data_IF_641564578434
#
_entry.id   IF_641564578434
#
_cell.length_a   1.000
_cell.length_b   1.000
_cell.length_c   1.000
_cell.angle_alpha   90.00
_cell.angle_beta   90.00
_cell.angle_gamma   90.00
#
_symmetry.space_group_name_H-M   'P 1'
#
loop_
_entity.id
_entity.type
_entity.pdbx_description
1 polymer ?
#
# COMPACT_ATOMS: atom_id res chain seq x y z
N UNK A 1 -12.14 -20.28 0.02
CA UNK A 1 -12.84 -18.64 -0.67
C UNK A 1 -11.45 -17.75 -0.81
N UNK A 2 -11.10 -17.34 -2.05
CA UNK A 2 -10.35 -16.17 -2.40
C UNK A 2 -10.31 -15.06 -1.40
N UNK A 3 -9.44 -14.15 -1.07
CA UNK A 3 -9.60 -12.98 -0.64
C UNK A 3 -8.63 -11.99 -1.21
N UNK A 4 -8.67 -10.72 -1.72
CA UNK A 4 -7.87 -10.28 -2.76
C UNK A 4 -6.63 -9.12 -1.84
N UNK A 5 -7.26 -9.10 -0.51
CA UNK A 5 -6.30 -8.45 0.66
C UNK A 5 -6.03 -9.34 1.78
N UNK A 6 -5.14 -9.08 2.43
CA UNK A 6 -4.57 -9.88 3.65
C UNK A 6 -5.83 -9.39 4.31
N UNK A 7 -5.89 -10.53 5.46
CA UNK A 7 -6.59 -10.13 6.83
C UNK A 7 -6.78 -9.70 7.73
N UNK A 8 -5.97 -9.15 8.23
CA UNK A 8 -5.88 -7.77 8.73
C UNK A 8 -5.78 -6.12 7.98
N UNK A 9 -6.13 -6.14 6.77
CA UNK A 9 -6.37 -5.04 5.91
C UNK A 9 -7.90 -4.94 5.18
N UNK A 10 -8.12 -4.05 5.27
CA UNK A 10 -9.72 -3.37 4.82
C UNK A 10 -9.71 -2.41 4.18
N UNK A 11 -10.75 -1.75 3.12
CA UNK A 11 -10.65 -0.87 2.53
C UNK A 11 -12.22 0.13 3.13
N UNK A 12 -12.30 1.12 3.28
CA UNK A 12 -12.88 2.41 3.53
C UNK A 12 -12.50 3.83 3.53
N UNK A 13 -13.54 4.42 3.71
CA UNK A 13 -13.42 5.97 2.97
C UNK A 13 -12.24 6.55 3.95
N UNK A 14 -11.45 7.09 3.38
CA UNK A 14 -10.21 7.78 3.79
C UNK A 14 -10.55 9.40 3.61
N UNK A 15 -9.95 9.93 4.55
CA UNK A 15 -9.80 11.28 5.52
C UNK A 15 -8.53 11.95 4.56
N UNK A 16 -7.87 11.37 3.54
CA UNK A 16 -7.01 11.43 2.68
C UNK A 16 -7.44 11.80 1.56
N UNK A 17 -7.87 11.09 0.79
CA UNK A 17 -8.72 10.70 -0.77
C UNK A 17 -9.40 9.24 -0.85
N UNK A 18 -11.04 9.66 -1.50
CA UNK A 18 -11.79 9.11 -1.70
C UNK A 18 -11.80 7.57 -0.58
N UNK A 19 -11.54 6.24 -1.19
CA UNK A 19 -10.87 5.21 -0.59
C UNK A 19 -9.39 4.85 -0.02
N UNK A 20 -9.81 4.48 1.21
CA UNK A 20 -8.09 3.78 1.68
C UNK A 20 -7.67 2.41 2.11
N UNK A 21 -6.74 1.64 2.49
CA UNK A 21 -6.83 1.03 3.24
C UNK A 21 -6.21 1.46 4.46
N UNK A 22 -6.93 0.37 5.25
CA UNK A 22 -6.50 0.44 6.69
C UNK A 22 -6.51 -0.87 7.52
N UNK A 23 -6.07 -1.08 8.45
CA UNK A 23 -5.31 -1.80 9.36
C UNK A 23 -6.86 -2.01 10.32
N UNK A 24 -7.27 -3.66 10.19
CA UNK A 24 -8.33 -4.13 11.28
C UNK A 24 -7.55 -4.49 12.23
N UNK A 25 -6.61 -5.20 12.38
CA UNK A 25 -5.65 -5.27 13.52
C UNK A 25 -4.39 -4.66 13.51
N UNK A 26 -3.25 -5.07 15.08
CA UNK A 26 -2.28 -4.37 15.12
C UNK A 26 -0.94 -4.85 14.11
N UNK A 27 -0.77 -3.92 13.53
CA UNK A 27 0.61 -4.15 12.22
C UNK A 27 2.09 -3.97 12.80
N UNK A 28 2.91 -5.19 13.27
CA UNK A 28 4.08 -4.44 14.17
C UNK A 28 5.08 -3.92 12.85
N UNK A 29 5.75 -3.28 13.48
CA UNK A 29 7.01 -2.68 12.45
C UNK A 29 7.77 -3.78 11.79
N UNK A 30 8.54 -3.26 10.58
CA UNK A 30 8.82 -4.83 10.02
C UNK A 30 8.32 -5.27 9.32
N UNK A 31 6.61 -5.14 9.59
CA UNK A 31 5.84 -6.33 8.66
C UNK A 31 5.41 -5.97 7.35
N UNK A 32 6.27 -7.10 6.28
CA UNK A 32 5.73 -6.46 4.94
C UNK A 32 4.60 -7.30 4.77
N UNK A 33 3.72 -6.16 4.38
CA UNK A 33 2.24 -6.04 4.37
C UNK A 33 1.86 -6.57 3.20
N UNK A 34 2.78 -6.27 1.60
CA UNK A 34 2.19 -7.37 0.76
C UNK A 34 3.03 -6.21 -0.85
N UNK A 35 3.12 -6.55 -1.62
CA UNK A 35 2.87 -6.13 -3.49
C UNK A 35 2.32 -5.22 -3.53
N UNK A 36 2.33 -3.68 -4.16
CA UNK A 36 1.70 -2.21 -4.66
C UNK A 36 1.94 -2.65 -5.79
N UNK A 37 3.08 -2.46 -6.53
CA UNK A 37 2.74 -2.51 -8.00
C UNK A 37 3.78 -3.75 -8.29
N UNK A 38 3.36 -4.62 -9.88
CA UNK A 38 4.31 -4.99 -10.72
C UNK A 38 4.38 -4.26 -11.62
N UNK A 39 6.07 -3.85 -12.26
CA UNK A 39 6.52 -3.71 -13.41
C UNK A 39 6.00 -4.30 -14.70
N UNK A 40 5.38 -4.33 -15.60
CA UNK A 40 5.14 -4.68 -16.54
C UNK A 40 4.87 -3.54 -17.89
N UNK A 41 5.63 -4.13 -18.99
CA UNK A 41 6.04 -3.27 -20.10
C UNK A 41 5.35 -3.35 -20.82
N UNK A 42 4.12 -4.07 -21.20
CA UNK A 42 3.25 -4.09 -21.84
C UNK A 42 1.77 -3.52 -21.17
N UNK A 43 1.85 -3.19 -19.78
CA UNK A 43 1.26 -2.38 -19.37
C UNK A 43 1.04 -0.87 -19.89
N UNK A 44 0.38 0.30 -20.46
CA UNK A 44 0.62 1.74 -21.29
C UNK A 44 1.19 2.22 -19.65
N UNK A 45 0.68 2.44 -18.57
CA UNK A 45 1.74 2.96 -17.22
C UNK A 45 2.80 2.44 -17.33
N UNK A 46 3.13 1.33 -17.70
CA UNK A 46 4.55 0.37 -17.18
C UNK A 46 4.54 -0.48 -16.20
N UNK A 47 3.34 -0.59 -15.43
CA UNK A 47 2.97 -1.04 -14.01
C UNK A 47 1.69 -1.59 -13.94
N UNK A 48 1.21 -2.53 -13.09
CA UNK A 48 -0.16 -3.34 -13.08
C UNK A 48 0.00 -2.60 -11.03
N UNK A 49 -1.19 -1.92 -10.82
CA UNK A 49 -1.98 -1.99 -9.41
C UNK A 49 -2.01 -3.21 -8.83
N UNK A 50 -1.61 -3.89 -7.52
CA UNK A 50 -2.53 -4.32 -7.13
C UNK A 50 -3.70 -4.01 -5.96
N UNK A 51 -4.58 -5.20 -5.57
CA UNK A 51 -5.29 -4.45 -4.77
C UNK A 51 -4.92 -3.24 -3.91
N UNK A 52 -4.34 -3.75 -3.20
CA UNK A 52 -2.96 -2.86 -2.18
C UNK A 52 -2.64 -1.27 -2.86
N UNK A 53 -2.11 -1.82 -4.09
CA UNK A 53 -1.46 -0.43 -4.75
C UNK A 53 -2.74 0.56 -5.43
N UNK A 54 -3.74 -0.09 -5.50
CA UNK A 54 -4.99 0.31 -5.93
C UNK A 54 -5.77 1.39 -5.01
N UNK A 55 -5.86 0.76 -4.07
CA UNK A 55 -6.99 1.77 -2.67
C UNK A 55 -5.62 2.31 -2.00
N UNK A 56 -4.07 2.44 -1.76
CA UNK A 56 -3.54 2.86 -0.70
C UNK A 56 -3.24 4.05 -1.09
N UNK A 57 -3.13 4.95 -0.12
CA UNK A 57 -3.01 6.71 -0.20
C UNK A 57 -1.36 6.89 0.33
N UNK A 58 -1.58 8.29 -0.59
CA UNK A 58 -0.01 9.19 0.12
C UNK A 58 0.22 9.55 1.32
N UNK A 59 1.06 9.46 1.78
CA UNK A 59 1.03 10.71 3.10
C UNK A 59 2.66 11.02 2.90
N UNK A 60 3.28 12.42 3.51
CA UNK A 60 4.51 13.08 3.21
C UNK A 60 4.87 12.39 5.09
N UNK A 61 4.68 11.79 5.17
CA UNK A 61 4.97 11.42 7.03
C UNK A 61 3.79 9.59 7.32
N UNK A 62 4.37 8.71 6.35
CA UNK A 62 3.85 7.50 6.24
C UNK A 62 3.95 6.83 7.17
N UNK A 63 3.46 5.67 7.37
CA UNK A 63 3.16 4.36 8.42
C UNK A 63 4.17 3.62 7.50
N UNK A 64 4.16 3.49 6.58
CA UNK A 64 4.87 2.34 5.58
C UNK A 64 5.55 2.91 4.98
N UNK A 65 6.79 2.06 4.67
CA UNK A 65 7.82 2.49 3.71
C UNK A 65 7.46 1.54 2.65
N UNK A 66 8.02 1.57 1.22
CA UNK A 66 7.72 1.23 -0.10
C UNK A 66 9.76 0.94 -0.37
N UNK A 67 9.35 -0.54 -0.81
CA UNK A 67 11.09 -1.24 -1.62
C UNK A 67 10.61 -1.69 -2.39
N UNK A 68 11.66 -1.76 -3.66
CA UNK A 68 11.81 -2.49 -4.50
C UNK A 68 12.51 -3.75 -4.45
N UNK A 69 12.10 -5.33 -4.70
CA UNK A 69 12.42 -6.41 -4.42
C UNK A 69 12.79 -6.34 -5.90
N UNK A 70 14.63 -6.03 -6.25
CA UNK A 70 14.30 -6.34 -7.08
C UNK A 70 14.19 -5.92 -9.04
N UNK A 71 14.15 -5.94 -10.12
CA UNK A 71 13.21 -5.55 -10.92
C UNK A 71 11.98 -5.57 -11.43
N UNK A 72 11.14 -6.08 -10.87
CA UNK A 72 9.85 -7.03 -10.54
C UNK A 72 8.28 -6.50 -10.06
N UNK A 73 8.61 -5.88 -9.23
CA UNK A 73 7.93 -5.38 -8.06
C UNK A 73 8.19 -4.55 -6.65
N UNK A 74 7.16 -3.87 -6.58
CA UNK A 74 7.33 -3.12 -4.79
C UNK A 74 6.97 -3.50 -4.17
N UNK A 75 7.06 -3.42 -3.46
CA UNK A 75 6.11 -3.48 -1.53
C UNK A 75 5.85 -2.84 -0.64
N UNK A 76 5.06 -2.25 -0.23
CA UNK A 76 5.15 -1.74 0.94
C UNK A 76 5.64 -2.81 2.61
N UNK A 77 5.38 -1.98 4.08
CA UNK A 77 5.80 -2.59 5.20
C UNK A 77 5.61 -1.57 5.72
N UNK A 78 5.44 -1.84 7.07
CA UNK A 78 5.34 -0.93 8.15
C UNK A 78 6.47 -0.68 8.74
N UNK A 79 6.72 0.70 8.75
CA UNK A 79 7.73 1.63 9.51
C UNK A 79 7.57 1.55 10.91
N UNK A 80 6.44 1.66 10.96
CA UNK A 80 5.97 1.21 13.01
C UNK A 80 5.01 0.90 13.14
N UNK A 81 4.48 0.19 14.20
CA UNK A 81 3.50 -0.33 14.59
C UNK A 81 1.76 0.50 14.42
N UNK A 82 1.28 0.08 13.12
CA UNK A 82 0.53 -0.12 13.02
C UNK A 82 -0.73 -0.26 13.94
N UNK A 83 -1.73 0.60 14.16
CA UNK A 83 -2.75 -0.16 15.45
C UNK A 83 -3.87 -0.13 14.46
N UNK A 84 -4.94 -0.69 14.83
CA UNK A 84 -6.71 -1.02 14.62
C UNK A 84 -7.14 0.37 14.23
N UNK A 85 -7.30 0.39 12.87
CA UNK A 85 -8.12 1.59 12.70
C UNK A 85 -7.22 3.14 12.00
N UNK A 86 -6.23 2.53 11.76
CA UNK A 86 -5.01 3.65 11.42
C UNK A 86 -4.79 3.15 9.48
N UNK A 87 -5.21 4.45 9.21
CA UNK A 87 -4.91 3.88 7.46
C UNK A 87 -3.48 3.87 6.50
N UNK A 88 -3.32 3.16 6.31
CA UNK A 88 -2.08 2.53 5.42
C UNK A 88 -1.82 3.55 4.48
N UNK A 89 -0.96 4.10 4.65
CA UNK A 89 -0.14 5.26 3.76
C UNK A 89 1.56 4.86 2.87
N UNK A 90 1.82 5.51 2.38
CA UNK A 90 2.84 5.49 2.12
C UNK A 90 3.72 6.29 1.08
N UNK A 91 4.93 7.25 1.08
CA UNK A 91 5.43 7.96 0.12
C UNK A 91 5.07 7.68 -1.32
N UNK A 92 4.42 7.95 -2.23
CA UNK A 92 4.11 7.94 -3.63
C UNK A 92 5.67 8.51 -4.17
N UNK A 93 6.20 7.78 -5.67
CA UNK A 93 7.16 7.61 -6.16
C UNK A 93 6.79 7.37 -7.97
N UNK A 94 6.04 7.72 -8.16
CA UNK A 94 5.48 7.24 -9.44
C UNK A 94 5.25 8.82 -10.20
N UNK A 95 4.88 9.62 -9.42
CA UNK A 95 4.39 10.82 -10.19
C UNK A 95 4.30 11.64 -9.24
N UNK A 96 4.41 13.15 -9.51
CA UNK A 96 4.56 14.06 -8.71
C UNK A 96 3.23 14.47 -8.37
N UNK A 97 3.40 14.94 -6.63
CA UNK A 97 1.99 15.23 -6.04
C UNK A 97 1.81 16.56 -6.07
N UNK A 98 0.39 16.90 -6.75
CA UNK A 98 0.06 18.26 -6.59
C UNK A 98 -0.54 18.85 -5.17
#
# INVERSE_FOLDING_TARGET
>A
MYRPLPDYVTIRESPIAGLGLFATKKILAGTYIGIVHIINENDPEGIIRTPLGGFGNHSDTPNCFKIKFGHDNSWIGALRDIEPDEEITWKYTLYEIK
#
